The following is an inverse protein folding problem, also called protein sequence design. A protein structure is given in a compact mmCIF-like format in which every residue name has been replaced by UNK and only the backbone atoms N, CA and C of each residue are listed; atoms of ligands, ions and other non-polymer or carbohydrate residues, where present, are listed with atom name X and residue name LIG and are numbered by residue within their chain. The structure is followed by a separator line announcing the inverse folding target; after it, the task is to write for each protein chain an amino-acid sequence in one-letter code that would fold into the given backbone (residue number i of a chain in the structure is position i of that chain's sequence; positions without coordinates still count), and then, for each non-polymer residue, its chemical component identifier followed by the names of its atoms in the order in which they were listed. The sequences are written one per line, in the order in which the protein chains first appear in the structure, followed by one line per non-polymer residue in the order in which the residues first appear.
data_IF_245310817248
#
_entry.id   IF_245310817248
#
_cell.length_a   1.000
_cell.length_b   1.000
_cell.length_c   1.000
_cell.angle_alpha   90.00
_cell.angle_beta   90.00
_cell.angle_gamma   90.00
#
_symmetry.space_group_name_H-M   'P 1'
#
loop_
_entity.id
_entity.type
_entity.pdbx_description
1 polymer ?
#
# COMPACT_ATOMS: atom_id res chain seq x y z
N UNK A 1 -13.01 37.47 -56.15
CA UNK A 1 -12.68 38.29 -56.75
C UNK A 1 -10.79 38.03 -56.51
N UNK A 2 -10.21 36.77 -57.02
CA UNK A 2 -9.18 36.24 -58.07
C UNK A 2 -7.88 36.98 -58.11
N UNK A 3 -6.96 36.43 -58.30
CA UNK A 3 -6.45 35.13 -59.01
C UNK A 3 -5.14 34.40 -58.12
N UNK A 4 -5.50 32.94 -58.08
CA UNK A 4 -5.59 31.90 -58.75
C UNK A 4 -3.83 31.80 -59.62
N UNK A 5 -3.02 30.59 -59.90
CA UNK A 5 -2.26 29.94 -60.46
C UNK A 5 -0.89 30.51 -60.14
N UNK A 6 0.31 29.38 -59.77
CA UNK A 6 0.73 27.83 -60.45
C UNK A 6 1.04 27.32 -59.46
N UNK A 7 1.48 25.85 -59.36
CA UNK A 7 1.43 24.84 -60.00
C UNK A 7 1.57 23.42 -59.46
N UNK A 8 0.35 22.63 -59.85
CA UNK A 8 -0.11 21.39 -59.90
C UNK A 8 0.71 20.48 -60.27
N UNK A 9 1.46 19.16 -59.55
CA UNK A 9 0.99 17.71 -60.61
C UNK A 9 2.10 17.19 -60.94
N UNK A 10 2.86 15.99 -60.46
CA UNK A 10 2.06 14.96 -60.84
C UNK A 10 2.15 13.73 -59.94
N UNK A 11 0.92 12.77 -58.99
CA UNK A 11 0.12 11.61 -60.22
C UNK A 11 1.06 10.48 -60.45
N UNK A 12 0.77 9.59 -59.18
CA UNK A 12 0.58 8.31 -60.00
C UNK A 12 1.17 6.98 -60.05
N UNK A 13 0.94 5.93 -59.98
CA UNK A 13 -0.21 5.10 -59.23
C UNK A 13 0.44 3.63 -59.39
N UNK A 14 -0.50 2.87 -58.16
CA UNK A 14 -0.65 0.97 -59.52
C UNK A 14 0.16 0.27 -58.70
N UNK A 15 -0.80 -1.08 -58.47
CA UNK A 15 -0.56 -2.64 -57.92
C UNK A 15 0.00 -3.30 -56.80
N UNK A 16 -0.92 -3.43 -55.62
CA UNK A 16 -2.22 -4.67 -56.00
C UNK A 16 -1.28 -5.73 -56.14
N UNK A 17 -0.77 -6.53 -55.12
CA UNK A 17 -2.29 -7.89 -54.82
C UNK A 17 -1.78 -8.92 -53.36
N UNK A 18 -2.71 -9.50 -52.86
CA UNK A 18 -3.20 -10.10 -52.17
C UNK A 18 -2.53 -11.30 -51.11
N UNK A 19 -2.63 -11.31 -50.55
CA UNK A 19 -2.98 -12.37 -49.20
C UNK A 19 -1.84 -13.71 -49.36
N UNK A 20 -1.39 -14.47 -48.06
CA UNK A 20 -1.95 -15.48 -47.34
C UNK A 20 -1.03 -15.65 -46.49
N UNK A 21 -1.07 -16.25 -45.46
CA UNK A 21 -0.69 -16.46 -44.14
C UNK A 21 0.25 -17.67 -43.99
N UNK A 22 1.05 -17.72 -43.23
CA UNK A 22 2.42 -18.80 -42.70
C UNK A 22 3.22 -18.59 -42.42
N UNK A 23 3.05 -18.55 -41.04
CA UNK A 23 3.84 -19.29 -39.63
C UNK A 23 5.65 -18.45 -39.31
N UNK A 24 5.88 -18.21 -38.53
CA UNK A 24 6.40 -17.87 -38.01
C UNK A 24 7.30 -16.97 -36.73
N UNK A 25 6.25 -16.82 -36.08
CA UNK A 25 6.52 -15.70 -34.48
C UNK A 25 7.58 -16.43 -33.85
N UNK A 26 8.66 -16.65 -34.14
CA UNK A 26 9.51 -17.45 -32.57
C UNK A 26 9.41 -16.82 -31.64
N UNK A 27 8.71 -16.75 -30.90
CA UNK A 27 9.08 -16.36 -29.36
C UNK A 27 10.23 -16.85 -28.73
N UNK A 28 11.49 -15.65 -29.25
CA UNK A 28 12.44 -15.46 -28.50
C UNK A 28 11.93 -15.39 -27.22
N UNK A 29 12.21 -16.82 -26.68
CA UNK A 29 12.06 -17.07 -24.66
C UNK A 29 13.75 -16.30 -24.30
N UNK A 30 13.76 -14.96 -24.47
CA UNK A 30 15.14 -14.49 -23.32
C UNK A 30 14.82 -15.06 -21.87
N UNK A 31 15.08 -16.06 -22.06
CA UNK A 31 15.70 -16.90 -20.51
C UNK A 31 16.66 -16.03 -20.40
N UNK A 32 16.24 -15.45 -19.40
CA UNK A 32 17.10 -14.49 -18.42
C UNK A 32 18.15 -14.98 -18.25
N UNK A 33 19.60 -14.98 -17.73
CA UNK A 33 20.42 -16.17 -17.32
C UNK A 33 20.35 -16.48 -16.05
N UNK A 34 19.60 -17.85 -15.88
CA UNK A 34 19.83 -18.42 -14.70
C UNK A 34 21.18 -18.33 -14.16
N UNK A 35 21.37 -17.20 -12.89
CA UNK A 35 22.22 -16.75 -12.32
C UNK A 35 21.65 -16.05 -11.01
N UNK A 36 22.92 -15.58 -9.95
CA UNK A 36 22.65 -16.24 -8.90
C UNK A 36 21.64 -15.34 -8.12
N UNK A 37 20.24 -15.76 -8.13
CA UNK A 37 19.58 -14.17 -7.37
C UNK A 37 19.60 -14.43 -5.93
N UNK A 38 19.26 -13.63 -4.77
CA UNK A 38 19.14 -13.58 -3.25
C UNK A 38 18.18 -13.75 -2.58
N UNK A 39 17.68 -13.78 -1.55
CA UNK A 39 17.12 -14.13 -0.96
C UNK A 39 15.50 -13.16 -1.44
N UNK A 40 14.03 -13.17 -0.86
CA UNK A 40 13.23 -12.99 -1.72
C UNK A 40 13.01 -11.49 -1.20
N UNK A 41 12.48 -10.54 -1.82
CA UNK A 41 12.39 -9.01 -1.70
C UNK A 41 10.79 -8.36 -1.89
N UNK A 42 10.36 -7.77 -1.01
CA UNK A 42 9.25 -7.07 -1.35
C UNK A 42 9.64 -5.62 -1.40
N UNK A 43 9.34 -5.17 -2.42
CA UNK A 43 9.59 -3.78 -2.24
C UNK A 43 8.42 -2.83 -3.03
N UNK A 44 7.88 -1.74 -1.79
CA UNK A 44 6.74 -0.90 -1.88
C UNK A 44 7.15 0.76 -2.44
N UNK A 45 6.56 1.09 -3.58
CA UNK A 45 6.73 2.46 -3.82
C UNK A 45 5.58 3.59 -3.49
N UNK A 46 5.49 4.29 -2.35
CA UNK A 46 4.64 4.87 -2.24
C UNK A 46 4.83 6.13 -3.23
N UNK A 47 4.15 6.33 -4.40
CA UNK A 47 3.91 7.50 -5.10
C UNK A 47 3.12 8.70 -4.21
N UNK A 48 1.91 8.42 -4.12
CA UNK A 48 0.87 9.59 -3.48
C UNK A 48 0.54 8.91 -2.66
N UNK A 49 0.88 8.07 -1.51
CA UNK A 49 0.17 7.95 -0.38
C UNK A 49 0.35 6.36 0.11
N UNK A 50 0.22 6.29 1.63
CA UNK A 50 0.15 4.99 1.87
C UNK A 50 -0.50 5.27 3.21
N UNK A 51 -1.85 4.59 3.27
CA UNK A 51 -2.89 4.29 4.40
C UNK A 51 -2.59 2.71 4.57
N UNK A 52 -3.46 2.43 6.00
CA UNK A 52 -3.15 0.75 6.28
C UNK A 52 -4.10 0.21 4.67
N UNK A 53 -5.36 0.55 4.73
CA UNK A 53 -6.37 -0.04 3.70
C UNK A 53 -5.49 0.28 2.10
N UNK A 54 -4.39 0.60 1.99
CA UNK A 54 -3.00 0.74 0.80
C UNK A 54 -2.38 -0.33 1.02
N UNK A 55 -1.75 -0.24 2.20
CA UNK A 55 -0.70 -1.66 2.81
C UNK A 55 -1.51 -3.14 2.42
N UNK A 56 -2.93 -3.34 3.24
CA UNK A 56 -3.52 -4.37 3.37
C UNK A 56 -3.59 -4.69 1.88
N UNK A 57 -4.59 -4.03 0.90
CA UNK A 57 -4.08 -4.31 -0.69
C UNK A 57 -3.70 -4.79 -1.22
N UNK A 58 -2.20 -4.04 -0.86
CA UNK A 58 -0.91 -4.41 -1.45
C UNK A 58 -0.35 -5.47 -0.83
N UNK A 59 -0.20 -6.23 0.61
CA UNK A 59 0.04 -7.38 0.84
C UNK A 59 -0.84 -8.35 0.60
N UNK A 60 -2.28 -8.18 0.55
CA UNK A 60 -3.36 -9.47 -0.41
C UNK A 60 -3.22 -9.87 -1.81
N UNK A 61 -2.93 -8.62 -2.00
CA UNK A 61 -2.00 -9.15 -3.74
C UNK A 61 -1.16 -10.10 -3.81
N UNK A 62 0.00 -9.49 -2.90
CA UNK A 62 1.28 -10.08 -2.90
C UNK A 62 1.09 -11.38 -2.18
N UNK A 63 0.38 -11.87 -1.34
CA UNK A 63 0.02 -13.11 -0.89
C UNK A 63 -0.97 -13.99 -1.61
N UNK A 64 -1.49 -13.25 -2.97
CA UNK A 64 -2.65 -14.18 -3.59
C UNK A 64 -3.61 -14.66 -2.45
N UNK A 65 -4.19 -14.08 -1.29
CA UNK A 65 -5.12 -13.86 -0.42
C UNK A 65 -6.33 -14.12 -1.33
N UNK A 66 -7.49 -15.34 -1.30
CA UNK A 66 -8.24 -15.37 -2.03
C UNK A 66 -9.45 -15.27 -0.87
N UNK A 67 -10.93 -14.75 -1.14
CA UNK A 67 -11.96 -14.36 -0.45
C UNK A 67 -11.73 -14.95 0.64
N UNK A 68 -11.97 -16.44 0.28
CA UNK A 68 -12.31 -17.39 1.66
C UNK A 68 -11.59 -17.35 2.63
N UNK A 69 -10.12 -16.90 2.02
CA UNK A 69 -8.88 -17.28 3.40
C UNK A 69 -9.28 -15.87 3.81
N UNK A 70 -9.12 -14.81 3.40
CA UNK A 70 -8.94 -13.66 3.76
C UNK A 70 -10.04 -13.53 5.17
N UNK A 71 -11.62 -13.85 4.68
CA UNK A 71 -12.83 -13.93 5.98
C UNK A 71 -12.25 -15.00 6.94
N UNK A 72 -11.56 -15.96 6.64
CA UNK A 72 -11.23 -16.87 7.80
C UNK A 72 -9.84 -16.25 8.64
N UNK A 73 -8.82 -15.46 7.83
CA UNK A 73 -8.48 -14.21 8.81
C UNK A 73 -8.66 -13.27 9.73
N UNK A 74 -9.81 -12.95 9.06
CA UNK A 74 -10.43 -11.48 9.85
C UNK A 74 -11.18 -12.17 11.26
N UNK A 75 -11.60 -13.17 10.73
CA UNK A 75 -12.74 -14.01 12.12
C UNK A 75 -11.69 -14.49 13.32
N UNK A 76 -10.42 -15.09 12.68
CA UNK A 76 -9.15 -15.72 13.41
C UNK A 76 -9.09 -14.04 14.37
N UNK A 77 -9.07 -12.86 13.58
CA UNK A 77 -8.58 -11.61 14.19
C UNK A 77 -9.84 -11.10 15.80
N UNK A 78 -11.15 -11.15 15.26
CA UNK A 78 -12.36 -10.83 15.80
C UNK A 78 -13.49 -11.51 14.87
N UNK A 79 -14.53 -12.32 15.43
CA UNK A 79 -15.56 -12.78 14.41
C UNK A 79 -16.31 -11.99 13.68
N UNK A 80 -16.56 -10.68 14.14
CA UNK A 80 -17.25 -9.43 13.73
C UNK A 80 -16.60 -8.98 12.23
N UNK A 81 -15.14 -9.75 11.98
CA UNK A 81 -14.36 -8.81 11.04
C UNK A 81 -14.87 -9.52 9.88
N UNK A 82 -15.33 -10.66 9.79
CA UNK A 82 -15.38 -11.56 8.54
C UNK A 82 -16.70 -10.88 8.04
N UNK A 83 -16.00 -10.70 6.66
CA UNK A 83 -16.99 -10.38 5.54
C UNK A 83 -16.76 -8.80 5.36
N UNK A 84 -15.99 -8.17 6.38
CA UNK A 84 -16.06 -6.83 6.28
C UNK A 84 -14.50 -6.06 4.95
N UNK A 85 -14.28 -7.18 4.68
CA UNK A 85 -13.16 -7.04 3.79
C UNK A 85 -13.77 -7.00 2.37
N UNK A 86 -13.77 -6.18 1.43
CA UNK A 86 -13.66 -6.71 0.22
C UNK A 86 -12.44 -6.24 -1.31
N UNK A 87 -11.39 -7.28 -1.71
CA UNK A 87 -10.25 -6.68 -2.51
C UNK A 87 -11.04 -6.35 -3.78
N UNK A 88 -11.27 -5.42 -4.06
CA UNK A 88 -11.96 -5.00 -5.61
C UNK A 88 -10.78 -4.32 -6.62
N UNK A 89 -11.10 -4.61 -7.80
CA UNK A 89 -10.59 -4.02 -8.89
C UNK A 89 -11.27 -2.32 -8.96
N UNK A 90 -10.48 -1.33 -8.76
CA UNK A 90 -9.95 0.25 -9.15
C UNK A 90 -9.35 0.83 -10.11
N UNK A 91 -10.36 1.78 -10.36
CA UNK A 91 -9.54 2.42 -11.93
C UNK A 91 -9.72 4.06 -11.36
N UNK A 92 -8.10 4.78 -12.03
CA UNK A 92 -8.49 5.83 -11.56
C UNK A 92 -7.66 6.42 -12.64
N UNK A 93 -8.21 8.07 -13.15
CA UNK A 93 -7.81 8.13 -14.42
C UNK A 93 -7.59 6.94 -15.62
N UNK A 94 -8.53 6.38 -15.73
CA UNK A 94 -8.58 4.76 -16.94
C UNK A 94 -6.74 4.06 -16.60
N UNK A 95 -6.15 4.08 -15.17
CA UNK A 95 -5.20 3.04 -14.97
C UNK A 95 -5.78 2.76 -13.96
N UNK A 96 -5.93 1.07 -14.21
CA UNK A 96 -6.83 0.14 -13.41
C UNK A 96 -5.87 -0.41 -12.05
N UNK A 97 -5.96 -1.10 -10.94
CA UNK A 97 -5.18 -1.14 -9.83
C UNK A 97 -6.53 -2.19 -8.96
N UNK A 98 -6.00 -2.06 -7.43
CA UNK A 98 -7.06 -2.34 -6.27
C UNK A 98 -7.21 -1.74 -5.21
N UNK A 99 -7.96 -2.35 -4.73
CA UNK A 99 -8.46 -1.41 -3.02
C UNK A 99 -8.92 -2.44 -2.45
N UNK A 100 -8.92 -2.46 -0.83
CA UNK A 100 -9.21 -2.86 -0.18
C UNK A 100 -10.55 -1.74 0.13
N UNK A 101 -11.79 -2.24 -0.02
CA UNK A 101 -12.67 -1.91 0.51
C UNK A 101 -13.30 -2.71 1.99
N UNK A 102 -13.65 -1.44 2.90
CA UNK A 102 -13.78 -2.14 3.98
C UNK A 102 -14.76 -1.63 4.43
N UNK A 103 -15.50 -2.11 5.57
CA UNK A 103 -17.09 -2.27 5.49
C UNK A 103 -17.21 -2.44 7.06
N UNK A 104 -16.83 -1.29 7.90
CA UNK A 104 -17.16 -1.82 9.42
C UNK A 104 -18.07 -0.86 10.28
N UNK A 105 -18.97 -1.36 10.88
CA UNK A 105 -19.62 -0.56 11.76
C UNK A 105 -18.67 0.73 12.12
N UNK A 106 -19.58 2.29 12.23
CA UNK A 106 -19.02 3.41 12.76
C UNK A 106 -19.21 3.06 14.48
N UNK A 107 -18.01 2.65 14.84
CA UNK A 107 -17.81 2.50 16.85
C UNK A 107 -17.10 3.25 17.00
N UNK A 108 -17.00 4.29 17.77
CA UNK A 108 -16.38 5.32 18.34
C UNK A 108 -15.84 4.47 19.49
N UNK A 109 -15.21 3.37 19.93
CA UNK A 109 -15.04 2.72 21.04
C UNK A 109 -13.38 3.14 21.65
N UNK A 110 -13.03 4.08 22.36
CA UNK A 110 -12.06 4.20 22.97
C UNK A 110 -10.84 2.93 23.83
N UNK A 111 -10.56 2.64 23.04
CA UNK A 111 -9.61 1.14 23.28
C UNK A 111 -8.33 1.53 23.77
N UNK A 112 -8.13 0.90 24.72
CA UNK A 112 -5.88 1.44 25.31
C UNK A 112 -5.35 0.38 24.52
N UNK A 113 -4.28 0.76 24.77
CA UNK A 113 -2.70 -0.11 24.57
C UNK A 113 -3.36 -2.03 25.01
N UNK A 114 -3.70 -1.62 26.43
CA UNK A 114 -3.69 -2.92 27.12
C UNK A 114 -4.90 -3.77 26.36
N UNK A 115 -5.96 -2.95 26.21
CA UNK A 115 -7.18 -4.01 25.48
C UNK A 115 -6.81 -4.77 24.28
N UNK A 116 -5.71 -3.73 23.66
CA UNK A 116 -6.23 -3.97 21.84
C UNK A 116 -4.69 -5.16 22.02
N UNK A 117 -3.71 -5.56 23.27
CA UNK A 117 -2.83 -6.49 22.84
C UNK A 117 -3.47 -7.33 23.88
N UNK A 118 -4.47 -7.32 24.86
CA UNK A 118 -5.23 -8.68 25.11
C UNK A 118 -6.13 -8.95 23.99
N UNK A 119 -6.64 -8.43 22.84
CA UNK A 119 -6.78 -8.86 22.08
C UNK A 119 -6.26 -9.46 21.06
N UNK A 120 -4.98 -8.87 20.39
CA UNK A 120 -4.01 -9.48 19.54
C UNK A 120 -3.72 -10.81 20.68
N UNK A 121 -3.33 -10.85 21.50
CA UNK A 121 -2.94 -12.18 22.67
C UNK A 121 -4.37 -13.45 21.94
N UNK A 122 -5.60 -12.96 22.29
CA UNK A 122 -6.40 -13.81 22.19
C UNK A 122 -6.87 -14.69 20.59
N UNK A 123 -6.11 -13.73 19.95
CA UNK A 123 -6.49 -13.73 18.21
C UNK A 123 -5.82 -15.51 17.89
N UNK A 124 -6.18 -15.53 16.66
CA UNK A 124 -5.64 -16.70 16.43
C UNK A 124 -5.29 -16.87 14.77
N UNK A 125 -3.95 -15.18 15.28
CA UNK A 125 -2.88 -14.88 14.34
C UNK A 125 -1.77 -15.71 14.68
N UNK A 126 -0.56 -15.63 13.91
CA UNK A 126 0.44 -16.80 14.01
C UNK A 126 1.42 -15.91 15.34
N UNK A 127 2.55 -16.49 15.49
CA UNK A 127 2.98 -15.85 16.77
C UNK A 127 3.79 -14.62 16.25
N UNK A 128 4.34 -14.83 15.15
CA UNK A 128 5.30 -13.37 14.65
C UNK A 128 4.01 -12.01 14.58
N UNK A 129 3.34 -12.88 13.98
CA UNK A 129 1.65 -11.49 13.29
C UNK A 129 1.37 -11.16 15.15
N UNK A 130 1.52 -11.77 15.83
CA UNK A 130 0.75 -11.04 17.25
C UNK A 130 2.55 -10.69 17.63
N UNK A 131 3.25 -10.27 17.48
CA UNK A 131 4.79 -9.90 17.92
C UNK A 131 4.83 -8.71 17.02
N UNK A 132 4.99 -8.55 15.72
CA UNK A 132 4.33 -7.44 14.92
C UNK A 132 3.63 -6.53 15.45
N UNK A 133 2.39 -7.03 15.40
CA UNK A 133 0.82 -6.38 15.48
C UNK A 133 1.25 -5.42 16.94
N UNK A 134 1.86 -6.10 17.81
CA UNK A 134 1.67 -5.42 19.38
C UNK A 134 2.98 -4.30 19.47
N UNK A 135 3.58 -4.60 18.25
CA UNK A 135 5.10 -3.43 18.29
C UNK A 135 4.15 -2.24 17.03
N UNK A 136 3.46 -2.98 16.69
CA UNK A 136 3.16 -1.66 15.49
C UNK A 136 2.06 -0.12 16.54
N UNK A 137 1.39 -1.05 17.42
CA UNK A 137 0.28 -0.32 18.08
C UNK A 137 1.13 -0.03 19.59
N UNK A 138 2.07 -0.49 19.87
CA UNK A 138 3.20 -0.13 20.70
C UNK A 138 3.46 1.51 20.52
N UNK A 139 4.25 1.38 19.32
CA UNK A 139 5.04 2.20 18.51
C UNK A 139 3.58 3.68 17.93
N UNK A 140 2.47 3.51 17.73
CA UNK A 140 1.17 4.33 17.92
C UNK A 140 0.95 4.77 18.99
N UNK A 141 1.56 4.40 20.18
CA UNK A 141 0.80 4.51 21.56
C UNK A 141 1.84 5.46 21.74
N UNK A 142 2.99 5.08 21.55
CA UNK A 142 4.12 6.22 22.05
C UNK A 142 4.14 7.68 21.06
N UNK A 143 3.64 7.02 19.82
CA UNK A 143 3.09 8.88 19.38
C UNK A 143 2.05 9.75 19.21
N UNK A 144 1.34 8.67 20.30
CA UNK A 144 -0.24 9.41 20.75
C UNK A 144 0.07 9.82 22.08
N UNK A 145 1.03 9.05 23.20
CA UNK A 145 1.52 9.73 24.12
C UNK A 145 1.73 10.87 24.35
N UNK A 146 3.17 11.26 23.11
CA UNK A 146 3.61 12.50 22.93
C UNK A 146 2.84 13.70 22.21
N UNK A 147 1.77 13.06 21.39
CA UNK A 147 1.53 14.36 20.80
C UNK A 147 0.26 15.07 21.88
N UNK A 148 -0.38 14.01 23.10
CA UNK A 148 -0.74 14.07 24.03
C UNK A 148 -0.34 14.59 25.35
N UNK A 149 1.18 14.55 25.27
CA UNK A 149 1.40 15.07 26.70
C UNK A 149 1.33 13.56 27.83
N UNK A 150 0.51 12.38 27.62
CA UNK A 150 1.07 11.39 28.34
C UNK A 150 1.80 10.41 28.54
N UNK A 151 1.66 9.40 29.00
CA UNK A 151 2.17 7.82 29.02
C UNK A 151 1.70 7.22 27.81
N UNK A 152 2.26 6.47 27.45
CA UNK A 152 2.04 5.28 26.28
C UNK A 152 0.70 4.56 26.96
N UNK A 153 0.97 4.14 28.47
CA UNK A 153 -0.80 3.36 28.84
C UNK A 153 -1.69 3.58 29.27
N UNK A 154 -1.41 5.35 29.29
CA UNK A 154 -2.88 5.95 29.91
C UNK A 154 -3.21 6.78 28.54
N UNK A 155 -2.94 6.23 26.78
CA UNK A 155 -3.85 6.33 26.06
C UNK A 155 -4.73 5.82 25.10
N UNK A 156 -5.82 6.74 25.63
CA UNK A 156 -6.79 5.81 24.89
C UNK A 156 -6.52 6.66 23.56
N UNK A 157 -6.55 5.52 22.38
CA UNK A 157 -6.47 5.81 21.36
C UNK A 157 -7.74 6.31 20.51
N UNK A 158 -7.82 7.37 19.75
CA UNK A 158 -9.50 8.28 19.10
C UNK A 158 -9.36 7.68 18.25
N UNK A 159 -8.54 7.36 16.93
CA UNK A 159 -8.41 7.68 15.29
C UNK A 159 -8.19 5.88 15.20
N UNK A 160 -6.87 5.80 16.28
CA UNK A 160 -6.33 4.11 15.76
C UNK A 160 -6.32 3.31 16.53
N UNK A 161 -7.44 3.31 17.59
CA UNK A 161 -8.01 2.40 18.42
C UNK A 161 -9.47 1.42 17.67
N UNK A 162 -9.66 2.24 16.58
CA UNK A 162 -10.86 1.80 16.13
C UNK A 162 -11.07 0.49 15.43
N UNK A 163 -12.04 0.05 15.13
CA UNK A 163 -11.59 -1.50 14.59
C UNK A 163 -11.20 -1.31 13.16
N UNK A 164 -11.50 -0.47 12.18
CA UNK A 164 -10.28 -0.40 10.95
C UNK A 164 -8.95 -0.07 11.31
N UNK A 165 -8.28 0.23 12.47
CA UNK A 165 -6.73 -0.05 12.58
C UNK A 165 -6.33 -1.27 13.20
N UNK A 166 -7.11 -1.96 13.70
CA UNK A 166 -6.60 -3.30 14.29
C UNK A 166 -7.07 -4.36 13.27
N UNK A 167 -8.09 -3.70 12.13
CA UNK A 167 -8.19 -5.18 11.38
C UNK A 167 -7.06 -4.89 10.31
N UNK A 168 -6.15 -3.51 9.89
CA UNK A 168 -5.32 -3.40 9.04
C UNK A 168 -3.93 -3.89 9.49
N UNK A 169 -3.97 -3.19 10.39
CA UNK A 169 -2.73 -3.75 11.29
C UNK A 169 -2.29 -5.41 11.35
N UNK A 170 -3.41 -6.00 11.99
CA UNK A 170 -3.51 -7.33 12.35
C UNK A 170 -3.28 -7.95 10.70
N UNK A 171 -4.03 -8.04 10.32
CA UNK A 171 -4.23 -8.77 8.49
C UNK A 171 -3.16 -8.68 8.11
N UNK A 172 -2.76 -6.83 8.03
CA UNK A 172 -1.32 -6.89 7.46
C UNK A 172 -0.13 -7.89 8.06
N UNK A 173 -0.03 -7.75 9.38
CA UNK A 173 1.12 -8.04 10.06
C UNK A 173 1.07 -9.93 9.37
N UNK A 174 -0.08 -10.71 9.31
CA UNK A 174 -0.36 -12.04 9.20
C UNK A 174 0.06 -12.23 8.16
N UNK A 175 -0.64 -11.07 6.89
CA UNK A 175 0.06 -11.56 5.81
C UNK A 175 1.80 -10.83 5.44
N UNK A 176 1.97 -9.91 5.86
CA UNK A 176 3.83 -10.09 6.12
C UNK A 176 4.23 -11.09 6.69
N UNK A 177 3.86 -11.37 7.67
CA UNK A 177 4.60 -13.15 8.65
C UNK A 177 4.43 -14.19 6.97
N UNK A 178 2.96 -14.93 6.67
CA UNK A 178 3.19 -15.62 5.79
C UNK A 178 3.81 -15.34 4.08
N UNK A 179 3.95 -14.22 4.06
CA UNK A 179 5.01 -13.82 2.99
C UNK A 179 6.03 -13.75 3.04
N UNK A 180 6.99 -13.31 4.45
CA UNK A 180 8.22 -13.54 4.65
C UNK A 180 9.38 -13.24 4.02
N UNK A 181 9.61 -11.49 3.11
CA UNK A 181 10.72 -11.16 2.91
C UNK A 181 11.92 -11.24 3.53
N UNK A 182 13.05 -11.89 2.80
CA UNK A 182 14.31 -11.48 3.11
C UNK A 182 14.69 -9.85 3.53
N UNK A 183 14.25 -9.14 2.31
CA UNK A 183 14.30 -7.91 2.82
C UNK A 183 12.53 -7.16 2.31
N UNK A 184 13.07 -6.31 3.04
CA UNK A 184 11.43 -5.10 2.82
C UNK A 184 11.78 -4.16 2.31
N UNK A 185 11.78 -3.16 0.83
CA UNK A 185 12.37 -2.26 0.98
C UNK A 185 11.43 -0.95 0.36
N UNK A 186 11.41 -0.14 0.68
CA UNK A 186 10.06 1.12 0.81
C UNK A 186 10.94 2.57 0.10
N UNK A 187 10.24 3.02 -1.03
CA UNK A 187 10.49 4.72 -1.13
C UNK A 187 10.61 5.30 -0.15
N UNK A 188 11.26 6.37 0.00
CA UNK A 188 11.14 8.10 0.54
C UNK A 188 9.43 8.08 0.54
N UNK A 189 8.86 8.31 1.68
CA UNK A 189 7.53 8.96 2.27
C UNK A 189 7.35 10.27 1.02
N UNK A 190 6.05 10.43 0.65
CA UNK A 190 5.02 11.28 0.19
C UNK A 190 4.80 12.08 1.20
N UNK A 191 5.03 13.42 1.00
CA UNK A 191 4.14 14.45 2.41
C UNK A 191 3.53 15.48 1.52
N UNK A 192 2.78 15.74 2.01
CA UNK A 192 1.95 17.20 1.26
C UNK A 192 1.50 17.92 2.24
N UNK A 193 1.41 19.15 1.38
CA UNK A 193 0.82 20.47 2.34
C UNK A 193 -0.40 20.22 2.79
N UNK A 194 -1.36 20.96 3.34
CA UNK A 194 -2.93 20.92 3.59
C UNK A 194 -3.18 20.96 5.18
N UNK A 195 -4.84 19.76 4.82
CA UNK A 195 -5.16 19.97 6.25
C UNK A 195 -6.09 18.28 5.99
N UNK A 196 -6.16 17.82 7.31
CA UNK A 196 -7.24 16.84 7.18
C UNK A 196 -7.90 16.67 8.91
N UNK A 197 -9.37 16.91 8.50
CA UNK A 197 -10.73 17.18 9.53
C UNK A 197 -10.67 15.93 10.40
N UNK A 198 -10.63 15.78 11.51
CA UNK A 198 -10.31 14.86 12.36
C UNK A 198 -11.21 14.40 13.77
N UNK A 199 -10.86 14.22 14.96
CA UNK A 199 -11.94 13.83 16.04
C UNK A 199 -11.25 14.86 17.21
N UNK A 200 -9.99 15.82 16.64
CA UNK A 200 -9.57 17.30 16.77
C UNK A 200 -9.56 18.45 16.51
N UNK A 201 -10.36 18.25 15.05
CA UNK A 201 -11.05 19.52 14.31
C UNK A 201 -9.97 19.44 13.05
N UNK A 202 -9.61 20.09 12.53
CA UNK A 202 -8.88 20.56 11.44
C UNK A 202 -7.39 20.97 11.89
N UNK A 203 -6.39 19.73 11.78
CA UNK A 203 -5.34 19.92 11.57
C UNK A 203 -4.37 19.87 10.38
N UNK A 204 -3.44 20.00 10.27
CA UNK A 204 -2.21 20.61 9.35
C UNK A 204 -1.85 18.68 8.73
N UNK A 205 -1.44 18.77 7.73
CA UNK A 205 -0.59 17.54 7.33
C UNK A 205 0.72 17.90 7.36
N UNK A 206 1.67 16.49 7.55
CA UNK A 206 1.31 15.84 8.06
C UNK A 206 0.36 15.75 9.28
N UNK A 207 -0.50 14.59 9.91
CA UNK A 207 -0.74 14.72 10.98
C UNK A 207 0.03 14.62 12.15
N UNK A 208 -0.65 15.04 13.54
CA UNK A 208 0.69 15.21 14.58
C UNK A 208 0.91 13.57 15.09
N UNK A 209 0.34 12.62 14.84
CA UNK A 209 0.92 11.26 14.78
C UNK A 209 1.76 10.87 14.15
N UNK A 210 1.90 10.93 12.31
CA UNK A 210 2.67 10.90 11.61
C UNK A 210 3.90 11.77 11.99
N UNK A 211 3.59 12.85 12.27
CA UNK A 211 5.00 13.89 12.46
C UNK A 211 5.67 13.39 13.58
N UNK A 212 5.02 12.69 14.63
CA UNK A 212 5.48 12.30 15.76
C UNK A 212 6.95 10.87 15.47
N UNK A 213 5.89 10.25 14.25
CA UNK A 213 6.22 9.02 13.82
C UNK A 213 7.26 9.00 12.79
N UNK A 214 7.58 10.25 12.03
CA UNK A 214 8.88 10.10 10.83
C UNK A 214 10.68 10.37 11.36
N UNK A 215 10.45 10.85 12.74
CA UNK A 215 11.60 10.81 13.03
C UNK A 215 12.69 9.73 12.30
N UNK A 216 13.52 9.77 11.60
CA UNK A 216 14.84 8.87 11.00
C UNK A 216 14.21 8.75 9.67
N UNK A 217 12.59 8.65 9.40
CA UNK A 217 12.21 8.32 7.87
C UNK A 217 12.59 9.19 6.79
N UNK A 218 12.96 8.58 6.09
CA UNK A 218 13.10 9.46 4.81
C UNK A 218 11.95 9.81 3.74
N UNK A 219 11.77 10.99 3.44
CA UNK A 219 10.57 11.99 3.26
C UNK A 219 11.01 12.50 2.03
N UNK A 220 9.50 12.67 0.91
CA UNK A 220 10.33 13.77 0.06
C UNK A 220 8.70 14.47 -0.51
N UNK A 221 8.75 15.75 -0.85
CA UNK A 221 7.99 16.40 -1.33
C UNK A 221 7.02 15.94 -2.52
N UNK A 222 5.55 15.82 -1.95
CA UNK A 222 4.64 15.50 -2.85
C UNK A 222 3.59 16.88 -3.62
N UNK A 223 3.37 16.90 -4.78
CA UNK A 223 2.72 18.17 -5.09
C UNK A 223 1.18 18.15 -4.79
N UNK A 224 0.69 17.29 -4.21
CA UNK A 224 -1.34 17.02 -3.81
C UNK A 224 -1.02 17.81 -1.99
N UNK A 225 -2.44 17.90 -2.00
CA UNK A 225 -2.47 18.24 -0.64
C UNK A 225 -3.57 17.96 0.00
N UNK A 226 -3.32 17.72 1.54
CA UNK A 226 -4.00 16.63 2.62
C UNK A 226 -3.44 15.07 2.76
N UNK A 227 -3.89 14.72 3.20
CA UNK A 227 -3.49 13.43 4.18
C UNK A 227 -2.78 12.50 3.24
N UNK A 228 -1.51 11.86 2.83
CA UNK A 228 -1.39 11.12 2.07
C UNK A 228 -0.34 9.77 2.99
N UNK A 229 0.05 10.02 3.68
CA UNK A 229 0.53 8.71 4.87
C UNK A 229 -0.46 8.85 6.32
N UNK A 230 -0.81 7.47 6.75
CA UNK A 230 -1.55 7.89 7.40
C UNK A 230 -0.99 7.02 8.98
N UNK A 231 -1.03 7.45 10.11
CA UNK A 231 -0.21 7.03 11.36
C UNK A 231 -0.12 5.38 11.43
N UNK A 232 -1.39 4.26 10.55
CA UNK A 232 -1.46 3.01 10.43
C UNK A 232 -0.13 2.54 9.28
N UNK A 233 -0.73 3.43 8.14
CA UNK A 233 0.68 2.98 7.28
C UNK A 233 1.84 3.49 7.59
N UNK A 234 2.38 4.74 8.47
CA UNK A 234 3.88 4.69 8.59
C UNK A 234 3.92 3.64 10.00
N UNK A 235 3.52 3.03 10.94
CA UNK A 235 3.91 2.20 11.92
C UNK A 235 3.89 0.91 11.07
N UNK A 236 3.25 0.58 10.28
CA UNK A 236 3.55 -0.99 9.44
C UNK A 236 4.74 -0.89 8.81
N UNK A 237 5.29 0.02 8.19
CA UNK A 237 6.61 0.31 7.69
C UNK A 237 7.91 0.33 8.25
N UNK A 238 7.87 1.10 9.73
CA UNK A 238 8.72 0.84 10.20
C UNK A 238 8.47 -0.42 11.16
N UNK A 239 7.53 -0.98 11.51
CA UNK A 239 7.89 -2.21 12.65
C UNK A 239 8.00 -3.36 11.87
N UNK A 240 7.29 -3.30 10.37
CA UNK A 240 8.07 -4.61 9.65
C UNK A 240 9.24 -4.32 9.05
N UNK A 241 10.62 -3.61 9.80
CA UNK A 241 11.52 -3.60 9.58
C UNK A 241 12.26 -2.58 7.82
N UNK A 242 11.00 -1.65 7.15
CA UNK A 242 11.68 -1.53 5.91
C UNK A 242 12.93 -0.48 6.19
N UNK A 243 13.62 -0.96 4.67
CA UNK A 243 14.73 -0.61 4.61
C UNK A 243 14.26 0.78 3.42
N UNK A 244 14.49 1.88 3.66
CA UNK A 244 14.16 3.03 2.79
C UNK A 244 15.09 3.51 1.99
N UNK A 245 15.17 2.80 0.12
CA UNK A 245 15.95 3.41 -0.63
C UNK A 245 15.33 3.48 -1.90
N UNK A 246 16.11 3.43 -3.05
CA UNK A 246 15.81 2.99 -4.42
C UNK A 246 15.09 1.70 -5.02
N UNK A 247 14.50 1.72 -5.91
CA UNK A 247 13.81 0.09 -6.08
C UNK A 247 14.99 -0.49 -6.25
N UNK A 248 15.10 -1.74 -5.59
CA UNK A 248 15.93 -3.05 -5.71
C UNK A 248 16.31 -3.57 -7.04
N UNK A 249 17.38 -3.63 -6.91
CA UNK A 249 17.76 -4.59 -8.71
C UNK A 249 17.03 -6.55 -7.97
N UNK A 250 15.87 -6.71 -8.88
CA UNK A 250 15.01 -7.47 -8.79
C UNK A 250 14.69 -8.37 -9.98
N UNK A 251 14.06 -9.86 -9.64
CA UNK A 251 13.44 -9.88 -10.90
C UNK A 251 11.67 -10.22 -10.21
N UNK A 252 10.98 -9.87 -10.20
CA UNK A 252 9.83 -9.14 -9.89
C UNK A 252 8.76 -10.43 -10.66
N UNK A 253 8.26 -11.08 -9.93
CA UNK A 253 7.12 -12.33 -10.13
C UNK A 253 5.52 -12.12 -9.71
N UNK A 254 5.54 -10.76 -8.72
CA UNK A 254 3.95 -10.50 -8.30
C UNK A 254 4.20 -9.24 -8.26
N UNK A 255 3.20 -8.29 -9.00
CA UNK A 255 3.02 -6.99 -8.84
C UNK A 255 1.76 -6.47 -8.56
N UNK A 256 1.47 -5.02 -8.02
CA UNK A 256 0.40 -4.58 -7.61
C UNK A 256 0.18 -3.15 -8.00
N UNK A 257 -0.74 -2.75 -8.60
CA UNK A 257 -0.75 -1.07 -8.27
C UNK A 257 -2.25 -1.06 -7.26
N UNK A 258 -1.84 -0.12 -6.23
CA UNK A 258 -3.09 -0.28 -5.23
C UNK A 258 -3.61 1.14 -5.10
N UNK A 259 -4.63 1.48 -4.82
CA UNK A 259 -5.06 2.88 -4.85
C UNK A 259 -6.01 2.72 -3.16
N UNK A 260 -5.99 3.68 -2.36
CA UNK A 260 -6.93 4.62 -1.47
C UNK A 260 -8.19 5.32 -1.97
N UNK A 261 -8.89 5.26 -0.90
CA UNK A 261 -10.34 5.61 -0.86
C UNK A 261 -9.72 7.34 -1.23
N UNK A 262 -9.03 8.22 -0.78
CA UNK A 262 -8.83 9.61 -1.18
C UNK A 262 -8.13 9.22 -2.63
N UNK A 263 -8.45 10.63 -3.50
CA UNK A 263 -7.74 11.18 -4.66
C UNK A 263 -7.35 12.59 -4.76
N UNK A 264 -5.75 12.49 -5.16
CA UNK A 264 -5.66 14.02 -5.62
C UNK A 264 -6.00 14.35 -7.05
N UNK A 265 -5.53 16.03 -7.31
CA UNK A 265 -6.48 16.71 -7.97
C UNK A 265 -5.63 16.09 -9.68
N UNK A 266 -4.21 15.34 -9.31
CA UNK A 266 -2.87 15.27 -10.57
C UNK A 266 -2.35 13.72 -10.13
N UNK A 267 -2.74 13.22 -9.37
CA UNK A 267 -2.35 11.64 -8.89
C UNK A 267 -3.32 10.92 -8.43
N UNK A 268 -3.30 9.74 -8.65
CA UNK A 268 -4.14 8.80 -8.10
C UNK A 268 -3.82 8.54 -6.50
N UNK A 269 -4.31 8.39 -5.60
CA UNK A 269 -3.37 8.01 -4.05
C UNK A 269 -3.65 6.61 -4.67
N UNK A 270 -2.54 6.18 -4.27
CA UNK A 270 -1.77 4.75 -4.27
C UNK A 270 -0.28 4.42 -3.79
N UNK A 271 0.23 3.34 -3.81
CA UNK A 271 1.74 2.73 -3.83
C UNK A 271 0.97 1.64 -4.77
N UNK A 272 2.78 1.02 -5.95
CA UNK A 272 3.09 0.06 -6.04
C UNK A 272 3.95 -0.69 -5.11
N UNK A 273 3.48 -2.07 -5.23
CA UNK A 273 3.78 -3.45 -4.47
C UNK A 273 4.52 -3.88 -5.56
N UNK A 274 5.39 -5.20 -5.50
CA UNK A 274 6.34 -5.50 -6.40
C UNK A 274 7.26 -6.74 -5.16
N UNK A 275 7.05 -8.33 -5.41
CA UNK A 275 7.88 -9.60 -4.77
C UNK A 275 8.21 -9.49 -6.04
N UNK A 276 9.64 -10.62 -5.44
CA UNK A 276 10.37 -11.55 -5.97
C UNK A 276 11.20 -11.43 -5.48
N UNK A 277 12.55 -12.06 -6.53
CA UNK A 277 13.92 -12.33 -5.31
C UNK A 277 14.63 -11.12 -6.40
N UNK A 278 15.52 -10.70 -5.27
CA UNK A 278 16.46 -10.00 -5.37
C UNK A 278 17.75 -10.23 -6.14
N UNK A 279 18.64 -9.55 -6.97
CA UNK A 279 20.16 -9.86 -7.05
C UNK A 279 20.83 -10.23 -5.78
N UNK A 280 21.81 -11.27 -5.88
CA UNK A 280 22.95 -11.52 -4.72
C UNK A 280 23.90 -10.03 -4.95
N UNK A 281 24.27 -9.33 -4.00
CA UNK A 281 25.24 -7.97 -3.63
C UNK A 281 26.25 -8.67 -3.77
#
# INVERSE_FOLDING_TARGET
MSDAQEQRATEESVHDRRSAAGRGRGRSSGAWPEGPFGGSVLTVRAHSGLSGDIFLAGLLRMTETDEEALNSLLASILPELSGSVRLVRREVNHVGGWHAEVTLPHQHEHRTLADIAALIAASGLSESAKRLSTAAFTLLAGAEAAVHGKKPEEVHFHEVGALDSILDICASCELFARLAPARFVVSPLPLADGAVTCAHGVLPVPAPAVLELLEGVPVRPFGGQGETVTPTGLALVRTLGAEFGPWPAMRVERRALVYGTRTFVDAPNGAMFAWGEADRD
#
